data_IF_869298268506
#
_entry.id   IF_869298268506
#
_cell.length_a   1.000
_cell.length_b   1.000
_cell.length_c   1.000
_cell.angle_alpha   90.00
_cell.angle_beta   90.00
_cell.angle_gamma   90.00
#
_symmetry.space_group_name_H-M   'P 1'
#
loop_
_entity.id
_entity.type
_entity.pdbx_description
1 polymer ?
#
# COMPACT_ATOMS: atom_id res chain seq x y z
N UNK A 1 0.12 17.80 -7.98
CA UNK A 1 -0.48 19.33 -7.88
C UNK A 1 -0.94 18.79 -6.61
N UNK A 2 -1.03 19.33 -5.35
CA UNK A 2 -1.23 19.98 -4.23
C UNK A 2 -2.46 21.07 -3.89
N UNK A 3 -3.40 21.48 -3.12
CA UNK A 3 -4.03 22.42 -2.39
C UNK A 3 -4.22 22.06 -1.07
N UNK A 4 -3.30 22.99 -0.19
CA UNK A 4 -3.86 22.27 1.25
C UNK A 4 -4.55 23.93 1.51
N UNK A 5 -5.43 23.87 2.75
CA UNK A 5 -5.84 24.88 3.87
C UNK A 5 -6.59 24.16 5.13
N UNK A 6 -7.24 25.04 5.79
CA UNK A 6 -8.23 24.63 6.85
C UNK A 6 -8.79 23.53 7.12
N UNK A 7 -9.26 23.27 5.32
CA UNK A 7 -10.08 22.13 4.93
C UNK A 7 -9.42 20.37 4.86
N UNK A 8 -8.01 20.34 5.08
CA UNK A 8 -7.20 19.76 4.86
C UNK A 8 -6.01 19.59 3.51
N UNK A 9 -5.73 18.51 2.58
CA UNK A 9 -5.17 18.74 1.50
C UNK A 9 -5.72 17.79 0.64
N UNK A 10 -6.40 18.34 -0.94
CA UNK A 10 -6.44 17.89 -2.10
C UNK A 10 -5.25 17.58 -2.74
N UNK A 11 -4.73 16.53 -3.52
CA UNK A 11 -3.55 15.97 -4.44
C UNK A 11 -4.47 15.46 -5.78
N UNK A 12 -3.56 15.66 -6.70
CA UNK A 12 -3.84 15.64 -7.76
C UNK A 12 -2.64 14.99 -9.25
N UNK A 13 -3.10 14.23 -9.77
CA UNK A 13 -1.79 13.54 -10.27
C UNK A 13 -1.17 12.29 -10.18
N UNK A 14 -0.19 11.61 -10.33
CA UNK A 14 0.81 10.59 -9.99
C UNK A 14 1.32 11.20 -7.87
N UNK A 15 1.13 10.01 -7.58
CA UNK A 15 1.49 10.38 -5.86
C UNK A 15 1.33 8.91 -5.61
N UNK A 16 1.90 8.47 -4.31
CA UNK A 16 2.31 7.91 -3.79
C UNK A 16 0.06 7.56 -3.09
N UNK A 17 -0.01 6.23 -2.77
CA UNK A 17 -1.38 5.78 -2.56
C UNK A 17 -1.20 6.27 -1.05
N UNK A 18 -2.45 6.95 -0.38
CA UNK A 18 -2.75 7.51 0.86
C UNK A 18 -2.77 6.59 2.00
N UNK A 19 -2.99 4.90 1.78
CA UNK A 19 -2.52 3.86 2.65
C UNK A 19 -1.25 3.88 2.69
N UNK A 20 -0.67 3.76 1.98
CA UNK A 20 1.26 3.44 2.18
C UNK A 20 1.63 5.07 2.69
N UNK A 21 1.13 5.94 2.37
CA UNK A 21 1.68 7.10 2.83
C UNK A 21 1.66 7.09 4.84
N UNK A 22 0.90 6.39 5.40
CA UNK A 22 0.55 6.25 6.37
C UNK A 22 1.26 4.85 7.36
N UNK A 23 0.84 3.65 6.63
CA UNK A 23 1.12 2.17 6.77
C UNK A 23 2.45 2.61 6.62
N UNK A 24 3.07 2.64 5.97
CA UNK A 24 4.48 2.77 5.71
C UNK A 24 5.40 3.24 7.03
N UNK A 25 4.82 3.98 7.89
CA UNK A 25 5.10 4.89 9.16
C UNK A 25 5.72 3.49 10.19
N UNK A 26 4.88 2.55 10.15
CA UNK A 26 5.52 1.43 10.93
C UNK A 26 6.21 0.47 10.87
N UNK A 27 6.67 0.34 9.61
CA UNK A 27 8.08 -0.15 9.22
C UNK A 27 9.61 0.32 9.55
N UNK A 28 9.70 0.03 10.53
CA UNK A 28 10.70 0.48 11.66
C UNK A 28 12.44 0.37 10.70
N UNK A 29 12.71 0.00 9.52
CA UNK A 29 13.52 0.20 8.25
C UNK A 29 13.33 0.99 7.07
N UNK A 30 11.69 1.71 7.37
CA UNK A 30 11.12 2.90 6.63
C UNK A 30 11.24 2.34 4.87
N UNK A 31 11.02 1.34 5.31
CA UNK A 31 10.69 0.84 3.50
C UNK A 31 12.03 0.59 2.51
N UNK A 32 13.24 0.55 3.37
CA UNK A 32 14.55 0.35 2.51
C UNK A 32 15.53 -0.91 3.08
N UNK A 33 16.21 -1.36 2.40
CA UNK A 33 16.97 -2.54 2.85
C UNK A 33 16.79 -3.74 3.02
N UNK A 34 17.66 -4.45 3.19
CA UNK A 34 17.24 -5.79 3.53
C UNK A 34 16.20 -6.28 4.79
N UNK A 35 15.80 -5.03 5.63
CA UNK A 35 15.32 -5.11 6.77
C UNK A 35 13.67 -4.39 6.35
N UNK A 36 13.52 -4.52 5.09
CA UNK A 36 12.15 -3.64 5.14
C UNK A 36 11.49 -4.35 5.12
N UNK A 37 10.04 -3.95 5.52
CA UNK A 37 8.36 -5.15 5.40
C UNK A 37 7.97 -5.33 3.98
N UNK A 38 7.91 -6.86 3.23
CA UNK A 38 8.10 -6.81 2.06
C UNK A 38 6.77 -7.21 1.45
N UNK A 39 5.66 -6.53 3.14
CA UNK A 39 4.15 -7.11 2.12
C UNK A 39 3.70 -6.14 0.97
N UNK A 40 4.20 -4.96 0.77
CA UNK A 40 3.89 -4.65 -0.71
C UNK A 40 4.70 -4.86 -1.75
N UNK A 41 6.11 -5.27 -1.09
CA UNK A 41 6.18 -6.19 -2.51
C UNK A 41 5.74 -7.15 -2.97
N UNK A 42 5.09 -7.85 -2.42
CA UNK A 42 3.91 -9.03 -2.45
C UNK A 42 3.13 -8.27 -3.34
N UNK A 43 2.34 -7.48 -2.83
CA UNK A 43 1.42 -6.56 -3.97
C UNK A 43 1.70 -6.19 -5.56
N UNK A 44 3.15 -5.96 -5.46
CA UNK A 44 3.64 -5.89 -7.23
C UNK A 44 3.87 -7.21 -7.66
N UNK A 45 4.01 -8.03 -6.88
CA UNK A 45 5.18 -9.25 -7.71
C UNK A 45 4.32 -9.99 -7.67
N UNK A 46 3.17 -10.43 -7.09
CA UNK A 46 1.68 -11.25 -7.31
C UNK A 46 1.09 -10.97 -8.75
N UNK A 47 1.05 -10.31 -9.43
CA UNK A 47 0.80 -10.37 -11.10
C UNK A 47 1.98 -11.75 -11.89
N UNK A 48 2.77 -12.05 -11.24
CA UNK A 48 3.35 -12.92 -12.16
C UNK A 48 4.56 -12.65 -13.59
N UNK A 49 3.93 -10.59 -13.93
CA UNK A 49 4.12 -10.20 -15.32
C UNK A 49 5.09 -9.07 -15.19
N UNK A 50 6.29 -9.32 -16.00
CA UNK A 50 7.31 -7.79 -16.11
C UNK A 50 6.04 -6.85 -16.73
N UNK A 51 6.51 -5.67 -16.40
CA UNK A 51 6.00 -4.16 -17.42
C UNK A 51 6.27 -4.64 -18.65
N UNK A 52 5.06 -4.69 -19.59
CA UNK A 52 4.99 -5.00 -21.05
C UNK A 52 4.04 -3.47 -21.32
N UNK A 53 4.77 -3.17 -22.83
CA UNK A 53 4.24 -2.41 -23.72
C UNK A 53 2.71 -2.29 -23.95
N UNK A 54 1.88 -3.64 -23.74
CA UNK A 54 0.84 -4.06 -23.86
C UNK A 54 -0.02 -4.06 -22.32
N UNK A 55 0.94 -3.32 -21.26
CA UNK A 55 0.52 -3.72 -20.20
C UNK A 55 1.63 -2.80 -19.20
N UNK A 56 1.32 -1.52 -19.69
CA UNK A 56 2.09 -0.67 -18.62
C UNK A 56 1.71 -0.65 -17.33
N UNK A 57 0.64 -1.38 -16.70
CA UNK A 57 0.16 -0.86 -15.56
C UNK A 57 0.92 -1.97 -14.67
N UNK A 58 1.45 -3.05 -15.51
CA UNK A 58 3.02 -4.17 -14.56
C UNK A 58 4.14 -2.76 -14.60
N UNK A 59 4.01 -1.71 -15.33
CA UNK A 59 5.29 -0.90 -15.20
C UNK A 59 5.26 -0.22 -14.37
N UNK A 60 4.07 0.11 -13.29
CA UNK A 60 3.70 0.45 -12.17
C UNK A 60 4.46 -0.45 -11.01
N UNK A 61 5.68 -0.30 -11.25
CA UNK A 61 6.53 -2.29 -10.31
C UNK A 61 6.13 -1.89 -8.57
N UNK A 62 5.95 -0.07 -8.47
CA UNK A 62 5.85 0.67 -7.03
C UNK A 62 4.40 0.60 -6.55
N UNK A 63 3.80 -0.93 -6.53
CA UNK A 63 2.24 -0.19 -6.37
C UNK A 63 1.74 0.68 -5.09
N UNK A 64 2.69 1.34 -4.67
CA UNK A 64 2.42 2.34 -3.74
C UNK A 64 2.39 3.47 -4.37
N UNK A 65 2.27 3.59 -5.95
CA UNK A 65 1.83 4.73 -6.65
C UNK A 65 0.73 4.67 -7.11
N UNK A 66 0.12 5.60 -7.56
CA UNK A 66 -1.69 5.58 -8.36
C UNK A 66 -0.82 6.84 -9.50
N UNK A 67 -0.79 6.56 -10.59
CA UNK A 67 -1.35 7.86 -11.66
C UNK A 67 -2.38 8.19 -11.94
N UNK A 68 -2.71 9.56 -12.09
CA UNK A 68 -4.20 10.04 -12.52
C UNK A 68 -5.06 9.99 -11.30
N UNK A 69 -4.58 9.96 -9.93
CA UNK A 69 -5.03 9.75 -8.72
C UNK A 69 -5.63 11.30 -8.27
N UNK A 70 -6.91 11.45 -7.56
CA UNK A 70 -7.34 12.35 -6.85
C UNK A 70 -7.12 12.08 -5.40
N UNK A 71 -6.72 12.61 -4.92
CA UNK A 71 -6.51 12.36 -3.17
C UNK A 71 -6.53 13.67 -2.03
N UNK A 72 -7.83 12.63 -1.25
CA UNK A 72 -8.14 13.90 -0.54
C UNK A 72 -7.20 13.57 0.98
N UNK A 73 -6.63 14.32 1.86
CA UNK A 73 -6.53 13.67 3.44
C UNK A 73 -6.96 14.95 4.26
N UNK A 74 -7.91 14.61 5.29
CA UNK A 74 -8.33 15.38 6.55
C UNK A 74 -7.55 16.02 7.17
N UNK A 75 -7.89 17.44 7.90
CA UNK A 75 -7.32 17.81 8.86
C UNK A 75 -7.06 16.71 10.07
N UNK A 76 -6.09 17.38 10.65
CA UNK A 76 -5.92 16.56 12.10
C UNK A 76 -7.35 16.95 13.20
N UNK A 77 -8.04 16.09 13.44
CA UNK A 77 -9.50 16.09 14.84
C UNK A 77 -9.07 15.78 16.06
N UNK A 78 -8.89 16.21 16.67
CA UNK A 78 -7.95 15.29 18.11
C UNK A 78 -7.22 14.20 17.82
N UNK A 79 -6.76 13.93 16.78
CA UNK A 79 -5.40 13.15 16.85
C UNK A 79 -6.13 11.65 15.75
N UNK A 80 -7.58 12.52 15.31
CA UNK A 80 -7.85 11.42 14.03
C UNK A 80 -7.29 11.84 12.65
N UNK A 81 -7.27 11.12 12.03
CA UNK A 81 -6.97 11.90 10.03
C UNK A 81 -6.94 10.76 9.83
N UNK A 82 -7.93 10.82 8.58
CA UNK A 82 -8.01 10.05 7.73
C UNK A 82 -7.39 10.32 5.72
N UNK A 83 -6.89 9.52 4.98
CA UNK A 83 -6.99 9.76 3.91
C UNK A 83 -7.64 8.84 2.43
N UNK A 84 -8.32 9.15 1.46
CA UNK A 84 -9.31 8.42 0.12
C UNK A 84 -8.66 9.02 -0.93
N UNK A 85 -8.33 8.16 -1.70
CA UNK A 85 -7.39 8.26 -3.57
C UNK A 85 -8.29 7.52 -4.03
N UNK A 86 -8.63 7.92 -5.00
CA UNK A 86 -8.96 7.39 -6.36
C UNK A 86 -8.49 7.81 -7.41
N UNK A 87 -7.93 6.47 -8.44
CA UNK A 87 -7.35 6.69 -9.97
C UNK A 87 -7.78 6.36 -10.62
N UNK A 88 -8.01 7.21 -11.18
CA UNK A 88 -9.00 6.92 -13.08
C UNK A 88 -8.52 6.31 -13.73
N UNK A 89 -8.99 5.57 -14.47
CA UNK A 89 -8.81 3.99 -15.59
C UNK A 89 -8.43 4.75 -16.48
N UNK A 90 -7.55 5.05 -17.23
CA UNK A 90 -7.12 5.24 -18.94
C UNK A 90 -6.92 4.36 -19.93
N UNK A 91 -7.64 3.34 -19.72
CA UNK A 91 -7.09 2.20 -20.91
C UNK A 91 -8.44 2.48 -21.81
N UNK A 92 -8.40 2.90 -23.19
CA UNK A 92 -9.54 2.49 -23.90
C UNK A 92 -9.59 1.35 -24.19
N UNK A 93 -11.24 0.81 -24.19
CA UNK A 93 -11.14 -0.62 -24.74
C UNK A 93 -11.34 -1.74 -24.02
N UNK A 94 -10.91 -1.37 -22.74
CA UNK A 94 -10.53 -2.66 -21.32
C UNK A 94 -10.89 -2.29 -20.11
N UNK A 95 -12.15 -1.52 -20.21
CA UNK A 95 -12.95 -2.08 -18.49
C UNK A 95 -12.52 -1.04 -17.71
N UNK A 96 -12.37 -1.69 -16.82
CA UNK A 96 -11.57 -0.46 -15.50
C UNK A 96 -10.50 -1.22 -14.77
N UNK A 97 -9.69 -1.46 -16.16
CA UNK A 97 -8.40 -1.85 -15.60
C UNK A 97 -7.36 -0.54 -15.27
N UNK A 98 -6.70 -0.38 -14.18
CA UNK A 98 -6.22 0.37 -13.45
C UNK A 98 -6.77 1.02 -12.58
N UNK A 99 -8.38 1.31 -12.94
CA UNK A 99 -8.42 1.88 -11.44
C UNK A 99 -8.23 1.42 -10.04
N UNK A 100 -8.24 2.14 -9.12
CA UNK A 100 -7.79 2.41 -7.65
C UNK A 100 -9.11 3.17 -7.30
N UNK A 101 -8.72 2.26 -6.23
CA UNK A 101 -9.52 3.49 -4.87
C UNK A 101 -8.89 2.73 -3.28
N UNK A 102 -9.12 3.41 -2.27
CA UNK A 102 -7.67 3.24 -1.48
C UNK A 102 -8.07 4.33 -0.67
N UNK A 103 -7.91 3.62 1.19
CA UNK A 103 -7.52 4.94 2.01
C UNK A 103 -6.72 4.50 3.13
N UNK A 104 -7.24 5.19 4.52
CA UNK A 104 -6.83 5.07 5.72
C UNK A 104 -7.73 5.80 6.89
N UNK A 105 -7.62 5.19 7.92
CA UNK A 105 -7.90 6.00 8.95
C UNK A 105 -6.77 5.76 9.97
N UNK A 106 -6.58 6.76 10.83
CA UNK A 106 -5.35 6.36 11.71
C UNK A 106 -5.76 7.59 13.08
N UNK A 107 -5.10 7.01 13.77
CA UNK A 107 -5.34 7.71 15.39
C UNK A 107 -4.08 7.70 16.20
N UNK A 108 -3.53 9.22 16.02
CA UNK A 108 -2.34 9.27 16.85
C UNK A 108 -2.55 10.01 18.31
N UNK A 109 -2.04 9.36 19.36
CA UNK A 109 -2.15 10.14 21.06
C UNK A 109 -0.98 9.95 21.46
N UNK A 110 -0.12 11.31 21.35
CA UNK A 110 1.00 11.45 22.10
C UNK A 110 2.38 9.77 21.56
N UNK A 111 2.35 9.00 22.24
CA UNK A 111 3.72 7.55 21.99
C UNK A 111 2.56 6.66 20.90
N UNK A 112 1.16 6.50 21.24
CA UNK A 112 0.52 5.84 20.42
C UNK A 112 0.03 6.61 19.10
N UNK A 113 0.17 4.84 18.32
CA UNK A 113 -0.45 5.17 17.12
C UNK A 113 -0.97 4.03 16.59
N UNK A 114 -2.36 4.08 15.68
CA UNK A 114 -2.67 3.01 14.95
C UNK A 114 -3.60 3.35 13.98
N UNK A 115 -3.44 2.86 12.72
CA UNK A 115 -4.10 2.72 11.37
C UNK A 115 -4.51 1.65 10.94
N UNK A 116 -5.79 1.84 10.44
CA UNK A 116 -6.32 0.72 9.54
C UNK A 116 -6.34 1.35 8.24
N UNK A 117 -6.06 0.45 7.12
CA UNK A 117 -6.01 0.76 5.80
C UNK A 117 -6.71 -0.35 4.50
N UNK A 118 -7.43 0.32 3.74
CA UNK A 118 -8.28 -0.70 2.95
C UNK A 118 -7.39 0.06 1.70
N UNK A 119 -7.38 -1.04 0.28
CA UNK A 119 -7.01 -1.18 -1.00
C UNK A 119 -7.48 -1.91 -2.05
N UNK A 120 -7.83 -1.13 -2.92
CA UNK A 120 -8.70 -2.21 -4.01
C UNK A 120 -7.85 -1.86 -5.41
N UNK A 121 -7.42 -2.31 -6.35
CA UNK A 121 -6.78 -2.03 -7.93
C UNK A 121 -7.59 -2.75 -8.61
N UNK A 122 -8.23 -2.52 -9.97
CA UNK A 122 -8.85 -3.62 -10.97
C UNK A 122 -7.28 -3.53 -12.20
N UNK A 123 -6.96 -4.55 -12.07
CA UNK A 123 -6.05 -4.83 -13.02
C UNK A 123 -6.30 -6.29 -14.65
N UNK A 124 -5.16 -5.90 -15.35
CA UNK A 124 -5.23 -7.05 -16.05
C UNK A 124 -3.77 -7.59 -16.13
N UNK A 125 -4.48 -9.00 -15.61
CA UNK A 125 -3.66 -10.21 -15.62
C UNK A 125 -3.47 -10.39 -16.93
N UNK A 126 -1.40 -10.36 -17.20
CA UNK A 126 -1.57 -11.11 -19.18
C UNK A 126 -0.05 -12.01 -18.52
N UNK A 127 -0.59 -13.82 -18.58
CA UNK A 127 -0.02 -14.69 -18.69
C UNK A 127 0.04 -15.61 -19.66
N UNK A 128 0.49 -16.67 -19.68
CA UNK A 128 0.42 -17.74 -21.08
C UNK A 128 -0.80 -18.79 -21.37
N UNK A 129 -1.61 -18.31 -20.60
CA UNK A 129 -3.15 -18.84 -20.07
C UNK A 129 -4.40 -17.61 -20.95
N UNK A 130 -3.76 -16.11 -21.00
CA UNK A 130 -4.28 -15.43 -20.93
C UNK A 130 -4.32 -13.86 -21.36
N UNK A 131 -3.75 -13.26 -22.82
CA UNK A 131 -3.06 -12.02 -22.73
C UNK A 131 -3.54 -10.79 -22.20
N UNK A 132 -5.36 -10.91 -21.79
CA UNK A 132 -5.98 -9.74 -21.43
C UNK A 132 -6.75 -10.01 -20.26
N UNK A 133 -6.56 -10.72 -18.72
CA UNK A 133 -7.84 -10.83 -17.90
C UNK A 133 -8.14 -10.24 -17.29
N UNK A 134 -9.33 -9.65 -17.19
CA UNK A 134 -9.45 -8.67 -15.94
C UNK A 134 -9.63 -9.50 -14.61
N UNK A 135 -8.78 -8.55 -13.58
CA UNK A 135 -9.15 -8.84 -12.07
C UNK A 135 -9.64 -8.05 -11.15
N UNK A 136 -9.12 -8.56 -9.90
CA UNK A 136 -8.93 -7.60 -8.95
C UNK A 136 -7.54 -7.84 -8.02
N UNK A 137 -7.11 -6.57 -7.25
CA UNK A 137 -6.20 -6.94 -5.94
C UNK A 137 -6.82 -6.38 -5.07
N UNK A 138 -6.66 -6.22 -3.82
CA UNK A 138 -7.22 -5.95 -2.70
C UNK A 138 -5.92 -6.04 -1.58
N UNK A 139 -6.20 -5.06 -0.68
CA UNK A 139 -4.80 -5.38 0.46
C UNK A 139 -5.83 -4.67 1.51
N UNK A 140 -5.84 -5.36 2.46
CA UNK A 140 -6.32 -4.53 3.99
C UNK A 140 -4.99 -4.37 5.40
N UNK A 141 -4.69 -3.64 5.63
CA UNK A 141 -3.47 -3.21 6.51
C UNK A 141 -4.15 -2.58 7.70
N UNK A 142 -3.40 -3.28 9.01
CA UNK A 142 -3.33 -2.63 10.17
C UNK A 142 -1.96 -2.46 10.68
N UNK A 143 -2.02 -1.37 11.11
CA UNK A 143 -0.64 -0.89 11.29
C UNK A 143 -0.81 -0.38 13.37
N UNK A 144 0.46 -0.70 14.10
CA UNK A 144 -0.28 0.20 15.24
C UNK A 144 1.75 0.54 15.88
N UNK A 145 2.08 1.59 16.59
CA UNK A 145 2.75 1.67 17.03
C UNK A 145 2.94 2.33 18.40
N UNK A 146 4.12 2.24 19.51
CA UNK A 146 4.34 2.87 20.69
C UNK A 146 5.66 3.58 21.18
N UNK A 147 5.83 4.91 21.25
CA UNK A 147 7.09 5.08 21.47
C UNK A 147 7.40 5.21 23.18
N UNK A 148 8.07 4.72 23.64
CA UNK A 148 8.75 4.34 24.91
C UNK A 148 9.63 5.52 25.80
N UNK A 149 10.01 6.36 25.09
CA UNK A 149 11.23 7.46 24.81
C UNK A 149 12.33 7.05 24.72
N UNK A 150 12.59 5.82 24.96
CA UNK A 150 13.91 5.34 24.48
C UNK A 150 13.95 4.26 23.55
N UNK A 151 12.49 3.91 22.90
CA UNK A 151 12.31 2.82 22.11
C UNK A 151 11.44 3.13 21.38
N UNK A 152 11.23 2.86 19.75
CA UNK A 152 9.80 2.76 19.48
C UNK A 152 9.58 1.33 19.03
N UNK A 153 8.22 1.15 19.25
CA UNK A 153 7.80 -0.66 18.92
C UNK A 153 6.96 -0.69 17.72
N UNK A 154 6.97 -1.51 16.91
CA UNK A 154 5.83 -1.58 15.83
C UNK A 154 5.14 -2.63 15.54
N UNK A 155 4.16 -2.81 14.86
CA UNK A 155 3.41 -3.98 14.67
C UNK A 155 2.83 -3.99 13.10
N UNK A 156 2.69 -4.63 12.43
CA UNK A 156 1.91 -4.48 11.33
C UNK A 156 1.35 -5.92 10.85
N UNK A 157 0.20 -5.89 10.15
CA UNK A 157 -0.41 -7.18 9.48
C UNK A 157 -1.25 -6.67 8.23
N UNK A 158 -0.75 -7.21 7.54
CA UNK A 158 -1.48 -7.02 6.34
C UNK A 158 -1.68 -8.24 5.75
N UNK A 159 -2.85 -8.30 4.34
CA UNK A 159 -3.61 -9.50 3.68
C UNK A 159 -3.49 -8.98 2.08
N UNK A 160 -3.31 -9.01 1.56
CA UNK A 160 -3.17 -9.63 0.10
C UNK A 160 -3.74 -10.10 -0.77
N UNK A 161 -5.37 -9.71 -1.36
CA UNK A 161 -6.08 -10.89 -1.74
C UNK A 161 -6.00 -10.46 -3.48
N UNK A 162 -5.94 -11.55 -4.37
CA UNK A 162 -5.64 -11.46 -5.42
C UNK A 162 -6.60 -12.33 -6.21
N UNK A 163 -7.89 -11.77 -7.07
CA UNK A 163 -8.88 -12.71 -7.43
C UNK A 163 -8.84 -12.48 -8.82
N UNK A 164 -9.50 -13.71 -9.60
CA UNK A 164 -9.46 -13.90 -11.08
C UNK A 164 -7.87 -13.90 -12.05
N UNK A 165 -7.16 -14.29 -10.92
CA UNK A 165 -5.50 -15.32 -11.78
C UNK A 165 -6.08 -16.21 -12.73
N UNK A 166 -6.06 -16.06 -13.87
CA UNK A 166 -6.21 -16.95 -15.44
C UNK A 166 -5.28 -18.25 -15.02
N UNK A 167 -5.28 -19.28 -15.24
CA UNK A 167 -4.80 -20.24 -15.05
C UNK A 167 -4.96 -21.38 -16.04
N UNK A 168 -4.30 -22.75 -16.24
CA UNK A 168 -5.04 -23.69 -17.27
C UNK A 168 -6.55 -24.05 -16.79
N UNK A 169 -6.85 -24.02 -16.10
CA UNK A 169 -8.27 -24.57 -15.77
C UNK A 169 -9.01 -23.63 -15.17
N UNK A 170 -8.98 -22.33 -15.89
CA UNK A 170 -10.53 -21.28 -15.41
C UNK A 170 -9.44 -20.17 -14.48
N UNK A 171 -10.06 -19.76 -13.73
CA UNK A 171 -8.99 -18.81 -13.20
C UNK A 171 -9.11 -19.07 -11.19
N UNK A 172 -8.11 -18.53 -10.62
CA UNK A 172 -7.52 -18.60 -9.20
C UNK A 172 -7.66 -17.88 -8.38
N UNK A 173 -7.72 -17.56 -7.25
CA UNK A 173 -7.52 -16.80 -6.34
C UNK A 173 -6.03 -17.10 -5.21
N UNK A 174 -5.64 -16.22 -5.21
CA UNK A 174 -4.23 -15.86 -4.39
C UNK A 174 -4.63 -15.01 -3.02
N UNK A 175 -4.32 -15.64 -2.02
CA UNK A 175 -4.08 -14.77 -0.90
C UNK A 175 -2.73 -14.66 0.03
N UNK A 176 -2.14 -13.82 0.28
CA UNK A 176 -0.97 -13.75 1.05
C UNK A 176 -1.11 -12.88 2.41
N UNK A 177 -0.67 -13.28 3.60
CA UNK A 177 -0.97 -12.86 4.62
C UNK A 177 0.31 -12.17 5.22
N UNK A 178 0.83 -11.15 5.75
CA UNK A 178 1.97 -10.09 6.03
C UNK A 178 1.97 -9.99 7.44
N UNK A 179 2.78 -10.29 8.46
CA UNK A 179 2.53 -9.98 9.79
C UNK A 179 4.16 -9.69 10.07
N UNK A 180 4.64 -8.25 10.53
CA UNK A 180 5.59 -7.58 11.20
C UNK A 180 5.64 -7.38 12.75
N UNK A 181 6.31 -7.53 13.35
CA UNK A 181 7.15 -6.83 14.43
C UNK A 181 8.76 -6.16 14.29
N UNK A 182 8.76 -4.67 14.99
CA UNK A 182 10.13 -4.20 14.96
C UNK A 182 10.05 -3.02 16.19
N UNK A 183 11.34 -3.13 16.48
CA UNK A 183 12.05 -2.07 17.34
C UNK A 183 13.30 -1.10 16.95
N UNK A 184 13.09 0.04 17.41
CA UNK A 184 13.92 1.07 16.82
C UNK A 184 13.99 2.00 18.23
N UNK A 185 15.83 1.85 18.49
CA UNK A 185 16.33 2.24 19.40
C UNK A 185 17.54 3.22 19.39
N UNK A 186 17.25 4.88 19.59
CA UNK A 186 18.72 5.62 19.79
C UNK A 186 20.02 4.97 20.18
N UNK A 187 21.19 4.93 19.62
CA UNK A 187 22.23 4.22 20.29
C UNK A 187 23.46 5.27 20.31
N UNK A 188 23.74 6.33 21.33
CA UNK A 188 24.88 6.97 20.79
C UNK A 188 24.18 8.13 19.98
N UNK A 189 24.98 8.53 18.36
CA UNK A 189 25.11 9.42 17.57
C UNK A 189 23.96 8.44 16.44
N UNK A 190 23.66 6.90 17.11
CA UNK A 190 23.29 6.39 15.81
C UNK A 190 21.71 5.76 16.07
N UNK A 191 21.36 4.33 15.66
CA UNK A 191 19.93 3.83 16.13
C UNK A 191 20.48 2.83 15.24
N UNK A 192 19.69 1.71 16.47
CA UNK A 192 19.36 0.11 16.59
C UNK A 192 18.11 -0.29 16.13
N UNK A 193 17.65 -1.20 15.12
CA UNK A 193 16.79 -1.59 14.79
C UNK A 193 17.25 -3.02 14.06
N UNK A 194 15.62 -2.95 14.65
CA UNK A 194 15.16 -4.97 14.46
C UNK A 194 14.09 -5.48 14.10
N UNK A 195 13.49 -6.35 13.08
CA UNK A 195 12.33 -6.74 12.86
C UNK A 195 12.58 -7.66 12.28
N UNK A 196 11.41 -8.51 12.65
CA UNK A 196 10.89 -9.60 12.10
C UNK A 196 9.63 -9.64 11.72
N UNK A 197 9.51 -10.54 10.33
CA UNK A 197 8.33 -10.46 9.26
C UNK A 197 8.01 -11.75 8.63
N UNK A 198 6.65 -12.13 9.09
CA UNK A 198 6.28 -13.33 8.45
C UNK A 198 4.95 -13.24 6.86
N UNK A 199 5.24 -13.81 6.20
CA UNK A 199 4.83 -13.61 4.66
C UNK A 199 4.25 -15.41 4.67
#
# INVERSE_FOLDING_TARGET
VSLMGGFGEVRLGRDLVPSYTKVSSYDVFGQVGIGQFMGWSYWNQTSGLAPTAANPDNADANGFRQSNMLAYYTPNFGGVTAGLGYGFDERAGNGHAGRYVGGFVAYDNGPFSITGALDRRDVLYTNAFSPLAEGKKQMYSLGASYEMGMAKISAMLQQSRFNDIPSALGTVDRKVNAYMIGAAAPVGAGQVRIQYALY
#
